data_IF_235710902649
#
_entry.id   IF_235710902649
#
_cell.length_a   1.000
_cell.length_b   1.000
_cell.length_c   1.000
_cell.angle_alpha   90.00
_cell.angle_beta   90.00
_cell.angle_gamma   90.00
#
_symmetry.space_group_name_H-M   'P 1'
#
loop_
_entity.id
_entity.type
_entity.pdbx_description
1 polymer ?
#
# COMPACT_ATOMS: atom_id res chain seq x y z
N UNK A 1 4.41 5.84 2.13
CA UNK A 1 4.12 7.27 0.96
C UNK A 1 4.21 7.25 -0.62
N UNK A 2 3.30 7.76 -0.90
CA UNK A 2 3.00 7.14 -2.36
C UNK A 2 3.73 8.77 -3.22
N UNK A 3 4.63 8.55 -3.97
CA UNK A 3 5.33 10.31 -4.75
C UNK A 3 4.21 10.68 -5.34
N UNK A 4 4.79 12.22 -5.59
CA UNK A 4 3.87 12.78 -6.04
C UNK A 4 4.52 12.67 -7.52
N UNK A 5 3.71 12.94 -8.30
CA UNK A 5 3.59 13.02 -9.63
C UNK A 5 5.30 13.76 -10.42
N UNK A 6 5.22 14.81 -9.56
CA UNK A 6 6.52 15.76 -10.10
C UNK A 6 7.67 14.47 -9.73
N UNK A 7 7.76 14.02 -8.30
CA UNK A 7 9.05 12.68 -7.88
C UNK A 7 8.57 11.96 -8.87
N UNK A 8 8.38 11.38 -9.41
CA UNK A 8 7.68 10.13 -10.21
C UNK A 8 8.82 10.50 -11.53
N UNK A 9 8.52 11.95 -12.23
CA UNK A 9 9.35 11.84 -13.30
C UNK A 9 10.47 12.66 -13.43
N UNK A 10 10.89 12.99 -11.97
CA UNK A 10 11.99 12.87 -11.56
C UNK A 10 12.97 11.86 -11.34
N UNK A 11 12.32 10.89 -10.94
CA UNK A 11 13.36 9.65 -10.39
C UNK A 11 13.03 8.73 -11.57
N UNK A 12 12.21 9.01 -12.10
CA UNK A 12 12.38 7.93 -13.60
C UNK A 12 12.98 8.62 -14.81
N UNK A 13 13.16 10.37 -14.56
CA UNK A 13 14.46 10.46 -15.69
C UNK A 13 15.69 10.85 -15.10
N UNK A 14 15.95 10.28 -13.79
CA UNK A 14 17.63 10.34 -13.44
C UNK A 14 18.43 9.19 -13.98
N UNK A 15 19.16 10.32 -14.60
CA UNK A 15 20.34 9.52 -15.55
C UNK A 15 21.66 9.52 -14.99
N UNK A 16 22.26 10.00 -13.88
CA UNK A 16 22.90 10.00 -13.12
C UNK A 16 23.26 8.70 -12.41
N UNK A 17 24.72 8.95 -11.81
CA UNK A 17 25.60 7.45 -11.20
C UNK A 17 24.23 7.40 -10.07
N UNK A 18 23.52 5.65 -9.64
CA UNK A 18 22.70 5.28 -8.86
C UNK A 18 23.45 5.48 -7.32
N UNK A 19 24.46 5.59 -7.04
CA UNK A 19 25.22 5.44 -6.10
C UNK A 19 25.44 6.70 -5.48
N UNK A 20 25.21 7.95 -5.86
CA UNK A 20 24.93 8.89 -5.57
C UNK A 20 23.04 9.38 -4.45
N UNK A 21 22.25 8.25 -5.23
CA UNK A 21 21.09 8.12 -4.56
C UNK A 21 21.48 7.55 -2.88
N UNK A 22 20.38 7.88 -1.94
CA UNK A 22 20.63 7.40 -0.65
C UNK A 22 19.27 5.86 -0.85
N UNK A 23 19.52 5.52 0.39
CA UNK A 23 18.89 4.17 0.03
C UNK A 23 17.31 3.95 0.00
N UNK A 24 16.61 5.21 0.35
CA UNK A 24 15.62 5.51 0.20
C UNK A 24 15.01 5.76 -1.47
N UNK A 25 15.86 6.65 -1.81
CA UNK A 25 15.74 7.51 -3.63
C UNK A 25 15.95 5.71 -4.36
N UNK A 26 17.00 4.84 -3.93
CA UNK A 26 17.37 3.94 -4.83
C UNK A 26 15.55 2.85 -4.96
N UNK A 27 15.32 3.16 -3.47
CA UNK A 27 13.81 1.97 -3.65
C UNK A 27 12.95 2.55 -3.96
N UNK A 28 12.71 3.61 -4.25
CA UNK A 28 11.52 4.54 -5.17
C UNK A 28 12.25 4.20 -6.54
N UNK A 29 13.32 4.76 -6.87
CA UNK A 29 13.42 4.36 -8.03
C UNK A 29 12.87 3.31 -8.81
N UNK A 30 13.45 2.04 -7.91
CA UNK A 30 13.10 0.79 -8.08
C UNK A 30 12.09 0.61 -8.35
N UNK A 31 10.71 0.96 -7.31
CA UNK A 31 9.56 0.68 -7.46
C UNK A 31 8.83 1.38 -8.84
N UNK A 32 9.43 2.77 -9.29
CA UNK A 32 8.59 3.07 -10.08
C UNK A 32 8.90 2.24 -11.28
N UNK A 33 9.37 1.24 -12.00
CA UNK A 33 9.77 0.41 -12.52
C UNK A 33 8.69 -0.50 -12.84
N UNK A 34 7.70 -0.34 -11.65
CA UNK A 34 7.13 -2.13 -11.76
C UNK A 34 5.88 -0.86 -11.89
N UNK A 35 4.97 -1.81 -13.08
CA UNK A 35 3.74 -0.72 -13.26
C UNK A 35 2.64 -1.27 -12.05
N UNK A 36 1.99 -0.09 -12.09
CA UNK A 36 0.91 0.17 -10.86
C UNK A 36 1.76 -0.21 -9.13
N UNK A 37 2.68 -0.24 -9.15
CA UNK A 37 3.15 -0.47 -7.95
C UNK A 37 3.02 -0.50 -6.70
N UNK A 38 1.98 0.39 -6.29
CA UNK A 38 1.58 1.00 -5.37
C UNK A 38 0.21 0.55 -5.08
N UNK A 39 -0.36 0.52 -6.42
CA UNK A 39 -1.80 0.04 -6.20
C UNK A 39 -1.98 -1.48 -6.02
N UNK A 40 -0.91 -2.05 -6.51
CA UNK A 40 -0.61 -3.38 -6.24
C UNK A 40 -0.45 -4.21 -4.59
N UNK A 41 0.84 -2.87 -3.94
CA UNK A 41 0.95 -3.13 -2.18
C UNK A 41 -0.35 -2.74 -2.12
N UNK A 42 -0.90 -1.76 -2.46
CA UNK A 42 -2.68 -1.81 -1.51
C UNK A 42 -3.30 -3.23 -1.98
N UNK A 43 -3.73 -3.61 -3.20
CA UNK A 43 -4.38 -5.26 -2.88
C UNK A 43 -4.14 -6.05 -2.19
N UNK A 44 -2.48 -6.07 -2.59
CA UNK A 44 -1.89 -7.10 -1.68
C UNK A 44 -2.03 -6.61 -0.04
N UNK A 45 -1.68 -5.80 0.69
CA UNK A 45 -2.54 -5.37 1.97
C UNK A 45 -3.75 -5.88 2.15
N UNK A 46 -4.83 -5.21 0.97
CA UNK A 46 -6.08 -5.69 1.30
C UNK A 46 -6.56 -7.28 1.61
N UNK A 47 -6.12 -7.76 0.57
CA UNK A 47 -6.03 -9.51 0.47
C UNK A 47 -5.83 -10.29 2.03
N UNK A 48 -4.16 -9.82 2.25
CA UNK A 48 -4.14 -10.01 3.75
C UNK A 48 -4.89 -9.81 4.78
N UNK A 49 -5.38 -8.75 4.90
CA UNK A 49 -5.97 -8.38 5.64
C UNK A 49 -7.81 -8.61 5.82
N UNK A 50 -8.49 -8.62 4.90
CA UNK A 50 -9.83 -8.60 4.86
C UNK A 50 -10.52 -9.73 5.42
N UNK A 51 -9.60 -10.77 5.33
CA UNK A 51 -10.56 -12.08 6.30
C UNK A 51 -10.65 -11.54 7.67
N UNK A 52 -10.04 -11.51 8.17
CA UNK A 52 -9.65 -10.92 9.73
C UNK A 52 -10.53 -9.86 9.84
N UNK A 53 -10.35 -8.51 9.13
CA UNK A 53 -11.55 -7.67 9.20
C UNK A 53 -12.97 -8.13 9.09
N UNK A 54 -13.09 -8.56 8.40
CA UNK A 54 -14.49 -9.61 7.97
C UNK A 54 -14.93 -9.74 9.12
N UNK A 55 -14.13 -11.08 9.81
CA UNK A 55 -14.31 -11.96 11.02
C UNK A 55 -14.88 -10.85 11.95
N UNK A 56 -14.24 -10.19 12.43
CA UNK A 56 -13.90 -9.29 13.49
C UNK A 56 -15.56 -8.40 13.23
N UNK A 57 -15.61 -7.54 11.70
CA UNK A 57 -16.71 -7.28 11.74
C UNK A 57 -18.42 -8.18 11.91
N UNK A 58 -17.92 -9.07 11.78
CA UNK A 58 -19.46 -9.85 11.42
C UNK A 58 -19.55 -10.53 13.36
N UNK A 59 -18.16 -10.51 13.72
CA UNK A 59 -18.60 -10.78 15.22
C UNK A 59 -19.25 -9.84 16.40
N UNK A 60 -18.88 -8.52 15.86
CA UNK A 60 -19.19 -6.96 16.36
C UNK A 60 -20.80 -7.39 16.43
N UNK A 61 -21.39 -7.07 14.54
CA UNK A 61 -22.52 -7.32 14.41
C UNK A 61 -23.53 -8.78 15.46
N UNK A 62 -23.36 -9.78 15.05
CA UNK A 62 -23.32 -10.79 16.06
C UNK A 62 -23.39 -10.31 18.02
N UNK A 63 -22.63 -9.95 18.14
CA UNK A 63 -22.45 -9.00 19.67
C UNK A 63 -23.96 -8.43 19.85
N UNK A 64 -24.05 -7.33 19.11
CA UNK A 64 -24.71 -6.46 18.67
C UNK A 64 -26.40 -6.91 18.76
N UNK A 65 -26.37 -7.79 18.14
CA UNK A 65 -27.38 -8.26 17.28
C UNK A 65 -28.47 -9.49 18.97
N UNK A 66 -27.54 -9.89 19.26
CA UNK A 66 -27.97 -10.47 20.74
C UNK A 66 -28.48 -9.79 21.78
N UNK A 67 -28.02 -8.66 21.93
CA UNK A 67 -28.11 -7.50 22.69
C UNK A 67 -29.19 -6.92 22.47
N UNK A 68 -29.70 -6.81 21.07
CA UNK A 68 -31.05 -6.17 20.60
C UNK A 68 -31.96 -7.22 20.65
N UNK A 69 -32.29 -8.14 21.08
CA UNK A 69 -32.85 -9.02 20.75
C UNK A 69 -33.20 -9.78 21.95
N UNK A 70 -32.99 -9.67 23.26
CA UNK A 70 -33.37 -9.71 24.82
C UNK A 70 -34.20 -8.57 25.52
#
# INVERSE_FOLDING_TARGET
MVPTKEEEVNFSSYRRDINELGSAEKFVKAILFIPFAFTLAEVMLFRETVEDEMFHLRNSFSMLEATLKN
#
